data_IF_681129438412
#
_entry.id   IF_681129438412
#
_cell.length_a   1.000
_cell.length_b   1.000
_cell.length_c   1.000
_cell.angle_alpha   90.00
_cell.angle_beta   90.00
_cell.angle_gamma   90.00
#
_symmetry.space_group_name_H-M   'P 1'
#
loop_
_entity.id
_entity.type
_entity.pdbx_description
1 polymer ?
#
# COMPACT_ATOMS: atom_id res chain seq x y z
N UNK A 1 -38.01 6.11 -4.60
CA UNK A 1 -37.59 6.03 -3.46
C UNK A 1 -36.83 5.25 -3.41
N UNK A 2 -35.52 5.31 -3.71
CA UNK A 2 -34.29 4.29 -3.05
C UNK A 2 -33.60 4.72 -1.67
N UNK A 3 -34.03 3.93 -0.68
CA UNK A 3 -33.41 3.50 0.44
C UNK A 3 -31.99 3.86 0.59
N UNK A 4 -31.67 5.15 1.32
CA UNK A 4 -30.24 5.66 1.59
C UNK A 4 -29.48 4.18 2.07
N UNK A 5 -28.69 3.70 2.11
CA UNK A 5 -27.96 2.75 2.54
C UNK A 5 -26.87 3.42 3.75
N UNK A 6 -27.31 3.30 4.66
CA UNK A 6 -25.91 3.61 5.78
C UNK A 6 -24.27 2.61 5.57
N UNK A 7 -24.08 2.58 4.86
CA UNK A 7 -22.72 2.19 4.36
C UNK A 7 -21.45 2.58 4.75
N UNK A 8 -21.00 2.27 6.05
CA UNK A 8 -19.71 2.87 6.79
C UNK A 8 -18.74 2.80 5.59
N UNK A 9 -18.02 3.72 4.93
CA UNK A 9 -16.81 3.49 4.30
C UNK A 9 -15.94 2.64 4.47
N UNK A 10 -15.25 1.82 3.92
CA UNK A 10 -13.87 1.22 4.75
C UNK A 10 -12.61 2.10 5.35
N UNK A 11 -12.56 2.40 6.60
CA UNK A 11 -11.08 3.08 6.92
C UNK A 11 -9.96 2.54 6.55
N UNK A 12 -9.73 3.17 5.47
CA UNK A 12 -8.21 2.14 5.04
C UNK A 12 -7.31 3.49 5.98
N UNK A 13 -6.03 2.31 5.63
CA UNK A 13 -5.02 3.14 7.08
C UNK A 13 -3.87 3.94 6.14
N UNK A 14 -3.37 4.69 6.77
CA UNK A 14 -2.92 6.14 5.98
C UNK A 14 -1.42 5.83 5.26
N UNK A 15 -0.94 4.67 5.89
CA UNK A 15 0.19 3.72 5.28
C UNK A 15 -0.09 3.36 4.25
N UNK A 16 -1.18 2.69 3.96
CA UNK A 16 -1.59 1.55 3.03
C UNK A 16 -2.55 2.10 1.85
N UNK A 17 -2.90 3.04 2.05
CA UNK A 17 -3.06 4.55 1.27
C UNK A 17 -2.27 5.13 0.56
N UNK A 18 -1.12 5.68 1.29
CA UNK A 18 0.13 5.73 0.85
C UNK A 18 1.03 5.25 -0.33
N UNK A 19 0.72 3.82 0.08
CA UNK A 19 1.56 2.61 -1.00
C UNK A 19 0.47 2.80 -1.92
N UNK A 20 -0.70 2.80 -1.87
CA UNK A 20 -1.36 2.55 -3.52
C UNK A 20 -0.87 3.65 -4.18
N UNK A 21 -1.42 5.08 -3.44
CA UNK A 21 -1.29 6.19 -4.34
C UNK A 21 0.08 6.21 -5.01
N UNK A 22 1.37 6.03 -3.99
CA UNK A 22 2.59 6.23 -5.02
C UNK A 22 2.48 5.35 -6.04
N UNK A 23 2.35 3.67 -5.48
CA UNK A 23 2.32 3.12 -7.26
C UNK A 23 1.25 3.75 -7.89
N UNK A 24 0.21 4.18 -8.09
CA UNK A 24 -0.25 4.74 -8.87
C UNK A 24 0.39 5.79 -10.21
N UNK A 25 0.59 6.58 -8.98
CA UNK A 25 1.34 8.06 -9.29
C UNK A 25 2.45 7.64 -10.25
N UNK A 26 3.33 6.46 -9.84
CA UNK A 26 5.07 6.08 -10.43
C UNK A 26 4.47 5.64 -11.49
N UNK A 27 3.96 4.37 -11.46
CA UNK A 27 2.86 4.24 -12.85
C UNK A 27 2.43 5.19 -13.79
N UNK A 28 1.76 5.72 -13.72
CA UNK A 28 1.05 7.12 -14.45
C UNK A 28 2.43 8.11 -14.92
N UNK A 29 3.15 8.31 -14.07
CA UNK A 29 4.92 9.16 -14.41
C UNK A 29 5.50 8.36 -15.72
N UNK A 30 5.57 6.84 -15.59
CA UNK A 30 6.44 6.09 -16.45
C UNK A 30 5.39 6.08 -17.66
N UNK A 31 4.25 6.17 -17.90
CA UNK A 31 3.03 5.90 -18.49
C UNK A 31 3.07 4.35 -19.09
N UNK A 32 3.94 3.44 -17.74
CA UNK A 32 3.78 1.99 -18.17
C UNK A 32 3.88 1.13 -17.08
N UNK A 33 3.53 0.29 -16.66
CA UNK A 33 3.56 -0.60 -15.32
C UNK A 33 2.24 -1.31 -14.93
N UNK A 34 2.64 -1.87 -13.76
CA UNK A 34 1.08 -3.17 -13.32
C UNK A 34 1.04 -2.10 -11.87
N UNK A 35 0.08 -1.58 -11.69
CA UNK A 35 -0.41 -1.18 -10.09
C UNK A 35 -1.39 -1.75 -9.60
N UNK A 36 -2.26 -2.90 -10.18
CA UNK A 36 -3.35 -3.57 -9.60
C UNK A 36 -2.38 -4.31 -8.15
N UNK A 37 -1.47 -4.88 -8.92
CA UNK A 37 -0.62 -5.90 -7.80
C UNK A 37 -0.26 -5.04 -6.37
N UNK A 38 0.54 -4.25 -6.40
CA UNK A 38 0.79 -3.02 -5.37
C UNK A 38 -0.15 -2.66 -5.00
N UNK A 39 -1.57 -2.70 -5.53
CA UNK A 39 -3.12 -1.93 -4.63
C UNK A 39 -3.75 -2.82 -4.26
N UNK A 40 -3.63 -3.98 -4.26
CA UNK A 40 -4.69 -5.34 -3.74
C UNK A 40 -3.20 -5.80 -2.79
N UNK A 41 -2.10 -5.54 -2.50
CA UNK A 41 -1.19 -5.91 -1.39
C UNK A 41 -0.94 -5.05 -0.83
N UNK A 42 -1.36 -4.01 -0.20
CA UNK A 42 -0.84 -2.60 0.33
C UNK A 42 -0.76 -3.30 1.86
N UNK A 43 -1.88 -4.15 2.46
CA UNK A 43 -1.98 -4.17 3.39
C UNK A 43 -0.79 -5.27 4.20
N UNK A 44 -0.58 -6.48 2.66
CA UNK A 44 0.78 -7.34 3.19
C UNK A 44 1.88 -6.77 3.39
N UNK A 45 2.12 -6.16 2.56
CA UNK A 45 3.18 -4.76 2.69
C UNK A 45 3.35 -4.35 3.81
N UNK A 46 2.52 -3.52 4.33
CA UNK A 46 2.51 -3.25 6.07
C UNK A 46 2.80 -4.12 6.83
N UNK A 47 2.16 -5.03 7.04
CA UNK A 47 2.55 -6.05 7.94
C UNK A 47 3.54 -6.90 7.93
N UNK A 48 4.26 -7.26 6.19
CA UNK A 48 5.68 -7.51 6.53
C UNK A 48 6.53 -6.53 7.13
N UNK A 49 6.60 -5.48 6.19
CA UNK A 49 7.76 -4.61 6.58
C UNK A 49 7.35 -3.85 7.79
N UNK A 50 6.86 -3.75 8.66
CA UNK A 50 6.44 -2.75 10.06
C UNK A 50 6.57 -3.75 11.30
N UNK A 51 6.00 -4.72 10.66
CA UNK A 51 5.95 -6.03 11.87
C UNK A 51 6.69 -7.58 12.03
N UNK A 52 7.15 -7.90 10.77
CA UNK A 52 8.01 -9.31 10.63
C UNK A 52 9.44 -8.84 10.18
N UNK A 53 9.87 -8.06 9.09
CA UNK A 53 10.94 -8.09 8.75
C UNK A 53 11.90 -7.55 9.83
N UNK A 54 13.22 -8.21 10.39
CA UNK A 54 14.16 -7.25 10.74
C UNK A 54 14.78 -6.89 9.82
N UNK A 55 14.84 -5.42 9.39
CA UNK A 55 16.14 -5.05 8.46
C UNK A 55 16.35 -3.61 8.80
N UNK A 56 17.78 -3.19 8.21
CA UNK A 56 17.70 -1.54 8.98
C UNK A 56 17.98 -1.18 7.04
N UNK A 57 16.87 -0.29 6.97
CA UNK A 57 16.60 0.96 5.87
C UNK A 57 17.88 1.36 5.49
N UNK A 58 18.80 1.80 6.61
CA UNK A 58 19.95 2.99 6.47
C UNK A 58 20.95 2.16 6.37
N UNK A 59 21.10 0.39 5.85
CA UNK A 59 22.29 -0.47 5.35
C UNK A 59 21.75 -1.39 5.48
N UNK A 60 21.14 -2.16 4.05
CA UNK A 60 20.44 -3.24 2.93
C UNK A 60 21.80 -3.91 3.93
N UNK A 61 22.67 -4.26 3.65
CA UNK A 61 23.91 -5.37 4.16
C UNK A 61 24.50 -5.67 5.37
N UNK A 62 23.48 -5.29 6.43
CA UNK A 62 23.35 -5.34 7.86
C UNK A 62 23.40 -7.19 8.21
N UNK A 63 23.95 -7.91 8.78
CA UNK A 63 24.50 -9.04 8.98
C UNK A 63 22.86 -9.81 9.44
N UNK A 64 22.80 -8.79 10.69
CA UNK A 64 21.38 -9.41 10.89
C UNK A 64 21.13 -8.87 11.90
#
# INVERSE_FOLDING_TARGET
MAASRNITPPKFNDITGAIRMLAVDAVQKANSGHPGAPMGMAEIADVLWNRHLRHNPANPKWPD
#
